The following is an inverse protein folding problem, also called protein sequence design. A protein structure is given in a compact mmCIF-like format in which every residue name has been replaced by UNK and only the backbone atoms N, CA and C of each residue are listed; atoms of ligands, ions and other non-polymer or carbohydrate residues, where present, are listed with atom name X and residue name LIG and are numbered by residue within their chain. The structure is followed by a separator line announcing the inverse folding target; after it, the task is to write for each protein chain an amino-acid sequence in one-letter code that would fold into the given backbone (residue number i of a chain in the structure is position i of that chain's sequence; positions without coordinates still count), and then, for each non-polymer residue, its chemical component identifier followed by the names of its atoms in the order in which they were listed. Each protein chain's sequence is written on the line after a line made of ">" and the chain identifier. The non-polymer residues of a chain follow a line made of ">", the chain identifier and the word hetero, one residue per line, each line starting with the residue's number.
data_IF_149735455866
#
_entry.id   IF_149735455866
#
_cell.length_a   1.000
_cell.length_b   1.000
_cell.length_c   1.000
_cell.angle_alpha   90.00
_cell.angle_beta   90.00
_cell.angle_gamma   90.00
#
_symmetry.space_group_name_H-M   'P 1'
#
loop_
_entity.id
_entity.type
_entity.pdbx_description
1 polymer ?
#
# COMPACT_ATOMS: atom_id res chain seq x y z
N UNK A 1 -9.29 -8.82 -23.12
CA UNK A 1 -10.68 -7.85 -23.97
C UNK A 1 -10.84 -5.97 -23.82
N UNK A 2 -11.62 -5.34 -24.46
CA UNK A 2 -12.11 -4.25 -24.48
C UNK A 2 -12.83 -4.28 -23.05
N UNK A 3 -14.13 -5.13 -22.30
CA UNK A 3 -14.50 -5.40 -21.30
C UNK A 3 -13.66 -5.15 -20.24
N UNK A 4 -12.57 -6.25 -19.95
CA UNK A 4 -11.58 -6.53 -19.41
C UNK A 4 -10.66 -5.24 -18.75
N UNK A 5 -10.33 -4.41 -20.11
CA UNK A 5 -9.79 -3.41 -20.03
C UNK A 5 -10.66 -2.22 -19.17
N UNK A 6 -11.55 -1.88 -19.45
CA UNK A 6 -12.60 -1.49 -18.87
C UNK A 6 -12.98 -1.04 -17.15
N UNK A 7 -12.85 -2.30 -16.88
CA UNK A 7 -13.34 -2.73 -15.68
C UNK A 7 -12.18 -2.77 -14.72
N UNK A 8 -10.43 -3.17 -15.00
CA UNK A 8 -9.20 -3.42 -14.58
C UNK A 8 -9.30 -1.45 -14.17
N UNK A 9 -9.45 -0.40 -15.24
CA UNK A 9 -9.55 1.22 -15.55
C UNK A 9 -10.33 1.65 -14.45
N UNK A 10 -11.46 1.07 -14.37
CA UNK A 10 -12.22 1.39 -13.57
C UNK A 10 -12.20 1.74 -11.73
N UNK A 11 -11.92 0.36 -11.70
CA UNK A 11 -11.14 -0.68 -11.03
C UNK A 11 -10.25 0.11 -10.18
N UNK A 12 -9.11 0.94 -10.96
CA UNK A 12 -7.42 1.58 -10.33
C UNK A 12 -8.35 3.23 -10.46
N UNK A 13 -9.40 3.43 -11.13
CA UNK A 13 -9.57 4.82 -11.09
C UNK A 13 -10.77 5.11 -9.55
N UNK A 14 -11.37 4.12 -9.38
CA UNK A 14 -12.02 3.96 -7.99
C UNK A 14 -11.45 3.86 -6.73
N UNK A 15 -10.10 3.03 -7.32
CA UNK A 15 -8.97 3.35 -5.96
C UNK A 15 -8.21 4.17 -5.50
N UNK A 16 -7.48 5.33 -6.60
CA UNK A 16 -7.78 6.34 -6.86
C UNK A 16 -8.65 7.53 -6.52
N UNK A 17 -9.54 7.18 -6.55
CA UNK A 17 -10.53 8.19 -6.23
C UNK A 17 -10.98 8.38 -4.57
N UNK A 18 -10.88 6.95 -4.33
CA UNK A 18 -11.15 6.71 -3.10
C UNK A 18 -9.72 6.97 -1.84
N UNK A 19 -8.31 7.28 -2.78
CA UNK A 19 -7.65 7.64 -1.66
C UNK A 19 -7.68 9.59 -1.78
N UNK A 20 -7.75 9.87 -3.11
CA UNK A 20 -7.92 11.26 -3.04
C UNK A 20 -9.04 12.27 -2.32
N UNK A 21 -10.60 11.03 -2.37
CA UNK A 21 -11.55 11.81 -1.18
C UNK A 21 -11.30 11.82 0.23
N UNK A 22 -9.86 10.53 0.37
CA UNK A 22 -9.19 10.64 2.08
C UNK A 22 -8.19 11.64 2.70
N UNK A 23 -8.06 12.60 1.29
CA UNK A 23 -7.23 13.09 1.65
C UNK A 23 -7.73 14.94 2.80
N UNK A 24 -6.61 15.17 3.55
CA UNK A 24 -7.07 16.43 3.53
C UNK A 24 -7.37 17.85 3.39
N UNK A 25 -6.48 18.08 1.72
CA UNK A 25 -7.20 18.47 0.90
C UNK A 25 -8.09 18.58 -0.17
N UNK A 26 -8.63 17.53 0.31
CA UNK A 26 -10.14 17.39 -0.68
C UNK A 26 -11.31 18.42 -0.63
N UNK A 27 -11.83 19.09 -1.16
CA UNK A 27 -12.93 20.04 -1.21
C UNK A 27 -14.41 19.09 -0.33
N UNK A 28 -14.30 20.17 0.72
CA UNK A 28 -15.70 19.71 1.59
C UNK A 28 -16.79 19.01 0.73
N UNK A 29 -17.02 19.92 -0.04
CA UNK A 29 -18.58 19.05 -0.71
C UNK A 29 -18.07 18.24 -1.56
N UNK A 30 -16.97 17.92 -2.11
CA UNK A 30 -16.56 16.74 -3.17
C UNK A 30 -16.15 15.40 -1.92
N UNK A 31 -15.98 15.40 -0.62
CA UNK A 31 -15.59 14.61 0.59
C UNK A 31 -17.42 13.83 0.73
N UNK A 32 -18.15 14.74 0.46
CA UNK A 32 -19.77 14.39 1.08
C UNK A 32 -20.15 13.29 -0.17
N UNK A 33 -19.38 13.38 -1.39
CA UNK A 33 -19.81 12.06 -2.46
C UNK A 33 -19.35 10.57 -1.88
N UNK A 34 -17.98 11.26 -1.30
CA UNK A 34 -17.35 9.82 -0.06
C UNK A 34 -18.53 9.14 0.19
N UNK A 35 -19.51 9.70 1.55
CA UNK A 35 -20.59 8.83 2.15
C UNK A 35 -21.47 8.31 1.00
N UNK A 36 -22.24 8.75 -0.17
CA UNK A 36 -22.45 7.91 -1.44
C UNK A 36 -21.63 6.91 -1.90
N UNK A 37 -20.45 7.16 -2.20
CA UNK A 37 -20.16 5.96 -2.86
C UNK A 37 -19.44 4.85 -1.69
N UNK A 38 -19.26 4.87 -0.59
CA UNK A 38 -19.54 4.22 0.42
C UNK A 38 -20.79 3.08 0.53
N UNK A 39 -21.73 3.91 0.73
CA UNK A 39 -22.92 3.54 1.05
C UNK A 39 -23.17 2.55 -0.51
N UNK A 40 -22.89 3.04 -1.54
CA UNK A 40 -23.04 2.35 -2.71
C UNK A 40 -22.49 1.31 -3.22
N UNK A 41 -20.91 0.73 -2.58
CA UNK A 41 -20.52 -0.04 -3.13
C UNK A 41 -19.41 -0.38 -1.79
N UNK A 42 -19.61 -0.82 -0.40
CA UNK A 42 -20.12 -1.40 0.84
C UNK A 42 -21.21 -2.12 0.25
N UNK A 43 -20.56 -3.52 0.16
CA UNK A 43 -21.34 -4.99 -0.03
C UNK A 43 -22.17 -4.66 1.62
N UNK A 44 -23.25 -5.05 1.71
CA UNK A 44 -24.31 -5.63 2.99
C UNK A 44 -23.53 -6.84 3.39
N UNK A 45 -22.57 -6.78 4.09
CA UNK A 45 -22.12 -8.14 4.81
C UNK A 45 -22.52 -7.71 6.08
N UNK A 46 -22.95 -9.11 6.56
CA UNK A 46 -23.34 -9.17 7.85
C UNK A 46 -23.55 -8.58 8.96
N UNK A 47 -24.19 -8.25 10.11
CA UNK A 47 -23.30 -7.15 11.01
C UNK A 47 -22.56 -8.42 11.74
N UNK A 48 -21.42 -8.30 11.94
CA UNK A 48 -20.42 -9.29 12.19
C UNK A 48 -18.84 -8.66 12.02
N UNK A 49 -18.55 -8.15 10.43
CA UNK A 49 -17.42 -7.74 10.24
C UNK A 49 -16.88 -6.20 9.82
N UNK A 50 -18.05 -5.68 10.35
CA UNK A 50 -17.56 -4.21 10.87
C UNK A 50 -16.77 -4.53 11.65
N UNK A 51 -15.74 -4.35 11.74
CA UNK A 51 -14.43 -4.00 12.20
C UNK A 51 -14.55 -1.90 12.36
N UNK A 52 -14.80 -1.61 13.49
CA UNK A 52 -14.98 0.02 13.67
C UNK A 52 -14.13 0.44 13.17
N UNK A 53 -14.39 1.64 12.03
CA UNK A 53 -13.66 2.44 11.60
C UNK A 53 -12.76 3.33 12.48
N UNK A 54 -12.05 2.83 13.42
CA UNK A 54 -10.91 3.38 14.46
C UNK A 54 -9.94 4.14 13.20
N UNK A 55 -10.16 4.88 12.63
CA UNK A 55 -8.83 5.49 12.53
C UNK A 55 -7.55 5.74 13.59
N UNK A 56 -6.36 4.84 13.16
CA UNK A 56 -5.24 4.57 13.56
C UNK A 56 -5.63 5.24 14.82
N UNK A 57 -5.91 4.59 15.86
CA UNK A 57 -4.93 4.78 17.11
C UNK A 57 -3.82 4.30 17.33
N UNK A 58 -2.60 4.97 16.67
CA UNK A 58 -1.70 5.02 18.24
C UNK A 58 -1.66 3.62 19.06
N UNK A 59 -2.19 2.31 19.16
CA UNK A 59 -2.09 1.68 19.74
C UNK A 59 -0.62 1.97 20.61
N UNK A 60 -0.68 1.98 22.09
CA UNK A 60 0.56 2.14 23.18
C UNK A 60 1.63 1.18 22.83
N UNK A 61 1.73 0.62 21.76
CA UNK A 61 2.82 -0.01 20.98
C UNK A 61 4.55 0.25 21.96
N UNK A 62 4.29 -0.61 22.99
CA UNK A 62 5.92 -0.50 23.31
C UNK A 62 7.14 -0.68 22.42
N UNK A 63 7.93 0.20 22.45
CA UNK A 63 9.21 -0.16 21.76
C UNK A 63 9.78 -1.42 22.29
N UNK A 64 10.23 -2.00 20.42
CA UNK A 64 10.45 -3.75 21.54
C UNK A 64 11.77 -3.89 20.58
N UNK A 65 12.46 -4.85 20.75
CA UNK A 65 13.80 -5.58 19.80
C UNK A 65 13.22 -5.29 18.40
N UNK A 66 14.40 -4.59 17.70
CA UNK A 66 13.64 -4.88 15.71
C UNK A 66 14.35 -6.05 15.27
N UNK A 67 13.87 -6.81 14.50
CA UNK A 67 14.71 -7.85 13.51
C UNK A 67 16.21 -7.19 13.02
N UNK A 68 17.41 -8.51 13.01
CA UNK A 68 17.98 -7.71 12.66
C UNK A 68 18.54 -7.13 11.01
N UNK A 69 18.01 -7.27 10.38
CA UNK A 69 17.62 -6.94 8.72
C UNK A 69 16.87 -5.41 9.12
N UNK A 70 16.07 -5.61 9.70
CA UNK A 70 15.54 -3.86 10.03
C UNK A 70 16.47 -3.08 11.31
N UNK A 71 16.97 -3.48 11.81
CA UNK A 71 18.29 -2.57 12.53
C UNK A 71 19.37 -1.94 12.24
N UNK A 72 19.72 -2.91 10.50
CA UNK A 72 20.67 -2.41 9.75
C UNK A 72 20.37 -1.41 9.10
N UNK A 73 18.79 -1.44 8.69
CA UNK A 73 18.02 0.10 7.61
C UNK A 73 18.14 0.67 9.00
N UNK A 74 17.33 1.02 9.90
CA UNK A 74 17.41 2.24 10.85
C UNK A 74 18.60 2.87 11.83
N UNK A 75 19.73 1.63 11.61
CA UNK A 75 20.35 1.95 12.78
C UNK A 75 20.06 1.71 14.39
N UNK A 76 19.08 1.42 15.14
CA UNK A 76 18.02 1.16 15.89
C UNK A 76 17.79 0.03 16.34
N UNK A 77 18.40 -0.69 17.70
CA UNK A 77 18.00 -1.74 18.44
C UNK A 77 16.94 -2.30 18.72
N UNK A 78 15.99 -0.80 19.13
CA UNK A 78 14.75 -0.88 19.88
C UNK A 78 13.68 -0.03 18.74
N UNK A 79 12.74 -0.23 18.54
CA UNK A 79 11.65 0.74 17.51
C UNK A 79 10.02 0.11 18.19
N UNK A 80 9.19 1.30 17.88
CA UNK A 80 7.85 0.93 17.48
C UNK A 80 7.49 0.31 16.38
N UNK A 81 6.85 -0.92 16.47
CA UNK A 81 6.42 -1.66 15.62
C UNK A 81 5.06 -2.15 15.58
N UNK A 82 4.38 -2.10 13.85
CA UNK A 82 2.98 -2.05 14.09
C UNK A 82 2.84 -3.42 13.29
N UNK A 83 1.83 -4.53 12.99
CA UNK A 83 1.52 -5.16 12.92
C UNK A 83 0.08 -5.25 11.23
N UNK A 84 -0.13 -3.36 11.66
CA UNK A 84 -1.19 -3.22 10.60
C UNK A 84 -1.23 -1.99 11.26
N UNK A 85 -1.42 -0.67 10.30
CA UNK A 85 -1.96 0.48 10.10
C UNK A 85 -2.87 0.92 9.61
N UNK A 86 -3.83 1.54 9.73
CA UNK A 86 -5.09 2.28 8.79
C UNK A 86 -4.65 3.86 8.40
N UNK A 87 -4.47 4.38 7.38
CA UNK A 87 -4.44 5.36 6.76
C UNK A 87 -5.19 6.06 5.95
N UNK A 88 -5.54 7.14 5.96
CA UNK A 88 -6.73 7.58 4.74
C UNK A 88 -7.45 6.79 4.43
N UNK A 89 -8.21 5.65 5.44
CA UNK A 89 -9.09 4.73 5.33
C UNK A 89 -8.64 3.61 4.26
N UNK A 90 -7.53 3.52 4.24
CA UNK A 90 -6.74 1.88 3.45
C UNK A 90 -5.83 1.53 5.03
N UNK A 91 -6.12 0.14 4.56
CA UNK A 91 -5.31 -0.68 5.75
C UNK A 91 -3.88 -1.14 5.34
N UNK A 92 -2.83 -0.44 5.82
CA UNK A 92 -1.74 -1.57 5.41
C UNK A 92 -1.67 -2.57 6.63
N UNK A 93 -0.46 -3.69 6.16
CA UNK A 93 -0.17 -4.67 6.73
C UNK A 93 1.15 -5.06 6.71
N UNK A 94 1.80 -5.82 7.55
CA UNK A 94 3.27 -6.63 7.19
C UNK A 94 3.13 -7.49 6.47
N UNK A 95 3.77 -8.25 5.85
CA UNK A 95 3.20 -9.55 4.49
C UNK A 95 3.33 -10.85 5.60
N UNK A 96 4.15 -10.80 7.04
CA UNK A 96 3.72 -12.01 7.95
C UNK A 96 2.31 -11.92 8.90
N UNK A 97 1.44 -10.87 8.54
CA UNK A 97 0.32 -10.47 8.92
C UNK A 97 -0.71 -10.23 8.32
N UNK A 98 -1.18 -9.83 6.81
CA UNK A 98 -1.89 -9.83 6.03
C UNK A 98 -0.82 -9.65 4.26
N UNK A 99 -1.13 -10.72 3.38
CA UNK A 99 -0.27 -10.47 2.31
C UNK A 99 -0.71 -9.39 1.57
N UNK A 100 -2.34 -9.82 1.12
CA UNK A 100 -2.74 -8.61 0.13
C UNK A 100 -2.38 -7.17 0.63
N UNK A 101 -3.31 -6.60 1.92
CA UNK A 101 -2.18 -5.46 2.32
C UNK A 101 -0.81 -5.10 2.81
N UNK A 102 -0.25 -5.57 2.41
CA UNK A 102 1.27 -5.70 2.23
C UNK A 102 1.80 -5.40 0.67
N UNK A 103 1.29 -5.46 0.00
CA UNK A 103 1.38 -5.45 -1.39
C UNK A 103 1.03 -4.09 -2.01
N UNK A 104 1.81 -3.37 -1.89
CA UNK A 104 1.89 -1.92 -2.40
C UNK A 104 2.67 -1.57 -3.64
N UNK A 105 2.43 -0.74 -4.76
CA UNK A 105 3.25 0.36 -5.31
C UNK A 105 3.88 1.66 -4.92
N UNK A 106 4.81 1.68 -4.62
CA UNK A 106 5.45 3.63 -3.97
C UNK A 106 6.61 3.79 -4.77
N UNK A 107 6.77 5.09 -5.17
CA UNK A 107 7.96 6.06 -5.97
C UNK A 107 8.86 5.64 -4.84
N UNK A 108 10.29 4.91 -5.71
CA UNK A 108 11.76 4.98 -4.87
C UNK A 108 12.02 6.19 -4.47
N UNK A 109 12.63 6.76 -2.85
CA UNK A 109 13.00 7.35 -2.29
C UNK A 109 11.85 8.72 -2.85
N UNK A 110 10.70 9.12 -2.92
CA UNK A 110 9.28 9.93 -2.73
C UNK A 110 9.91 10.45 -3.73
N UNK A 111 10.51 9.88 -5.28
CA UNK A 111 10.78 10.50 -6.50
C UNK A 111 9.49 10.55 -7.61
N UNK A 112 8.70 11.04 -7.70
CA UNK A 112 7.57 11.41 -8.59
C UNK A 112 8.01 11.42 -9.20
N UNK A 113 9.04 12.17 -10.04
CA UNK A 113 9.38 11.92 -11.54
C UNK A 113 9.79 10.53 -12.34
N UNK A 114 9.77 9.60 -11.48
CA UNK A 114 10.35 8.21 -11.62
C UNK A 114 9.19 7.36 -11.48
N UNK A 115 9.05 6.10 -12.36
CA UNK A 115 7.79 5.18 -12.47
C UNK A 115 7.55 4.50 -10.74
N UNK A 116 6.31 4.56 -10.50
CA UNK A 116 6.79 3.57 -9.32
C UNK A 116 7.07 2.23 -9.44
N UNK A 117 7.29 1.73 -7.82
CA UNK A 117 7.68 0.20 -8.48
C UNK A 117 7.07 -0.72 -7.31
N UNK A 118 6.36 -2.00 -7.62
CA UNK A 118 6.00 -2.68 -6.39
C UNK A 118 6.82 -3.35 -5.44
N UNK A 119 6.06 -3.77 -4.14
CA UNK A 119 7.33 -4.07 -2.81
C UNK A 119 6.21 -4.42 -2.10
N UNK A 120 6.91 -5.56 -1.57
CA UNK A 120 5.91 -6.16 0.21
C UNK A 120 6.76 -5.41 1.52
N UNK A 121 5.63 -4.95 1.57
CA UNK A 121 6.10 -4.43 3.51
C UNK A 121 6.26 -5.37 4.52
N UNK A 122 7.57 -5.67 5.08
CA UNK A 122 7.80 -6.98 5.62
C UNK A 122 7.92 -5.96 7.21
N UNK A 123 7.91 -4.93 7.31
CA UNK A 123 7.88 -3.68 8.55
C UNK A 123 6.92 -2.82 8.75
N UNK A 124 6.39 -2.67 9.43
CA UNK A 124 5.90 -0.85 9.99
C UNK A 124 6.53 -1.02 11.25
N UNK A 125 7.10 0.57 11.26
CA UNK A 125 7.55 0.79 12.58
C UNK A 125 7.86 2.08 12.72
N UNK A 126 7.69 3.11 13.37
CA UNK A 126 8.07 4.30 14.27
C UNK A 126 9.04 4.83 14.50
N UNK A 127 9.61 5.61 13.85
CA UNK A 127 10.90 5.94 14.35
C UNK A 127 11.15 7.83 14.64
N UNK A 128 11.26 8.14 15.90
CA UNK A 128 10.80 10.09 15.99
C UNK A 128 9.59 10.21 15.28
N UNK A 129 8.74 9.63 16.25
CA UNK A 129 7.34 9.54 16.17
C UNK A 129 6.33 9.84 14.22
N UNK A 130 7.75 9.44 13.14
CA UNK A 130 6.76 9.15 11.96
C UNK A 130 6.61 7.91 11.62
N UNK A 131 5.68 7.47 11.41
CA UNK A 131 5.37 5.68 10.51
C UNK A 131 6.11 5.63 9.19
N UNK A 132 6.89 4.64 9.06
CA UNK A 132 7.62 4.11 8.14
C UNK A 132 7.43 2.90 8.13
N UNK A 133 6.82 2.48 6.86
CA UNK A 133 7.20 1.35 5.85
C UNK A 133 8.56 0.62 5.88
N UNK A 134 8.99 -0.47 6.39
CA UNK A 134 10.34 -1.25 5.89
C UNK A 134 9.91 -2.26 4.59
N UNK A 135 10.44 -2.04 3.27
CA UNK A 135 9.91 -2.68 2.02
C UNK A 135 10.82 -3.76 0.86
N UNK A 136 10.72 -4.19 0.53
CA UNK A 136 11.49 -5.38 0.03
C UNK A 136 10.45 -5.19 -1.49
N UNK A 137 11.55 -4.85 -2.41
CA UNK A 137 11.03 -4.66 -3.88
C UNK A 137 10.75 -6.00 -4.34
N UNK A 138 9.62 -6.56 -5.41
CA UNK A 138 9.97 -6.89 -6.19
C UNK A 138 10.80 -7.03 -7.74
N UNK A 139 11.83 -8.06 -7.67
CA UNK A 139 12.14 -7.96 -8.30
C UNK A 139 11.85 -7.60 -9.72
N UNK A 140 12.31 -7.02 -11.12
CA UNK A 140 11.75 -7.23 -12.02
C UNK A 140 12.12 -8.62 -12.92
N UNK A 141 11.42 -8.95 -13.71
CA UNK A 141 11.51 -10.07 -14.45
C UNK A 141 12.24 -10.33 -15.06
N UNK A 142 13.26 -11.91 -14.99
CA UNK A 142 13.86 -12.12 -15.74
C UNK A 142 13.54 -12.00 -17.30
N UNK A 143 15.10 -11.35 -18.25
CA UNK A 143 14.87 -10.14 -19.27
C UNK A 143 14.70 -11.46 -20.47
N UNK A 144 14.43 -12.85 -20.42
CA UNK A 144 14.56 -13.67 -21.18
C UNK A 144 12.65 -14.14 -21.67
N UNK A 145 11.77 -13.39 -20.23
CA UNK A 145 10.72 -13.80 -20.51
C UNK A 145 9.52 -12.65 -20.92
N UNK A 146 8.66 -13.12 -22.14
CA UNK A 146 7.74 -12.86 -22.97
C UNK A 146 6.29 -11.90 -21.81
N UNK A 147 6.59 -10.44 -21.26
CA UNK A 147 5.64 -10.15 -21.26
C UNK A 147 4.08 -10.16 -21.60
N UNK A 148 3.41 -11.16 -21.18
CA UNK A 148 2.16 -11.56 -21.72
C UNK A 148 0.87 -10.19 -21.89
N UNK A 149 1.55 -9.02 -21.03
CA UNK A 149 0.56 -8.21 -20.94
C UNK A 149 0.74 -6.65 -21.56
N UNK A 150 2.02 -6.91 -22.40
CA UNK A 150 2.59 -6.25 -23.59
C UNK A 150 1.91 -6.46 -24.99
N UNK A 151 1.62 -7.31 -24.92
CA UNK A 151 0.10 -7.61 -26.37
C UNK A 151 -0.70 -6.46 -26.12
N UNK A 152 -1.49 -6.36 -25.02
CA UNK A 152 -2.19 -5.35 -24.41
C UNK A 152 -1.83 -3.73 -23.90
N UNK A 153 -1.69 -2.85 -24.95
CA UNK A 153 -1.07 -1.54 -24.66
C UNK A 153 -1.87 -0.77 -23.92
N UNK A 154 -2.87 -1.19 -24.05
CA UNK A 154 -4.32 -0.60 -22.97
C UNK A 154 -4.36 -0.95 -21.77
N UNK A 155 -4.10 -1.78 -21.32
CA UNK A 155 -3.99 -2.61 -19.91
C UNK A 155 -2.51 -2.54 -19.18
N UNK A 156 -2.33 -1.38 -18.71
CA UNK A 156 -0.88 -1.10 -17.71
C UNK A 156 -0.81 -2.19 -16.20
N UNK A 157 -1.11 -2.69 -17.29
CA UNK A 157 -0.44 -4.19 -16.00
C UNK A 157 1.11 -4.91 -16.70
N UNK A 158 1.57 -5.26 -15.88
CA UNK A 158 3.53 -5.51 -16.18
C UNK A 158 3.44 -6.95 -14.72
N UNK A 159 4.48 -7.81 -15.67
CA UNK A 159 4.67 -9.27 -14.84
C UNK A 159 6.00 -8.71 -14.26
N UNK A 160 5.65 -9.24 -12.97
CA UNK A 160 7.15 -8.78 -11.80
C UNK A 160 7.33 -10.16 -11.39
N UNK A 161 8.63 -10.29 -11.32
CA UNK A 161 8.97 -11.56 -10.35
C UNK A 161 8.31 -11.48 -9.19
N UNK A 162 8.14 -13.20 -9.01
CA UNK A 162 7.97 -13.57 -7.37
C UNK A 162 9.21 -13.37 -6.28
N UNK A 163 10.21 -13.47 -6.49
CA UNK A 163 11.32 -13.37 -6.05
C UNK A 163 11.22 -11.57 -5.61
N UNK A 164 11.77 -11.15 -4.52
CA UNK A 164 11.86 -10.39 -3.83
C UNK A 164 13.33 -9.72 -3.25
N UNK A 165 13.68 -8.42 -3.63
CA UNK A 165 15.13 -7.82 -3.39
C UNK A 165 15.63 -8.42 -1.66
N UNK A 166 16.86 -8.29 -1.99
CA UNK A 166 17.53 -9.12 -0.52
C UNK A 166 17.58 -7.43 0.23
N UNK A 167 17.56 -6.54 -0.10
CA UNK A 167 17.57 -5.44 1.11
C UNK A 167 16.29 -4.98 0.87
N UNK A 168 16.00 -3.99 2.54
CA UNK A 168 14.98 -3.71 2.42
C UNK A 168 15.13 -1.74 2.37
N UNK A 169 14.43 -1.24 2.17
CA UNK A 169 14.36 0.43 2.07
C UNK A 169 12.98 0.68 2.26
N UNK A 170 13.20 2.12 3.31
CA UNK A 170 12.41 2.68 3.90
C UNK A 170 11.28 3.46 3.08
N UNK A 171 10.24 3.56 3.37
CA UNK A 171 8.86 3.90 2.38
C UNK A 171 8.16 5.29 3.41
N UNK A 172 8.11 5.73 3.36
CA UNK A 172 6.97 6.89 3.84
C UNK A 172 5.85 6.41 2.93
N UNK A 173 4.67 7.02 3.78
CA UNK A 173 3.17 6.97 3.74
C UNK A 173 3.19 7.80 2.24
N UNK A 174 3.68 8.73 2.13
CA UNK A 174 2.75 9.64 1.15
C UNK A 174 3.85 9.04 -0.29
N UNK A 175 4.38 8.46 -0.41
CA UNK A 175 5.42 7.64 -1.31
C UNK A 175 4.58 6.21 -2.02
N UNK A 176 3.38 6.31 -1.24
CA UNK A 176 2.47 5.17 -1.56
C UNK A 176 1.57 5.13 -2.00
N UNK A 177 1.63 4.54 -3.69
CA UNK A 177 0.41 4.90 -4.73
C UNK A 177 -0.75 4.12 -4.49
N UNK A 178 -0.32 3.27 -4.38
CA UNK A 178 -1.77 1.99 -4.10
C UNK A 178 -1.29 0.61 -3.70
N UNK A 179 -2.43 -0.33 -3.42
CA UNK A 179 -1.93 -1.44 -3.35
C UNK A 179 -2.12 -2.30 -4.82
N UNK A 180 -1.03 -3.43 -4.97
CA UNK A 180 -1.33 -4.00 -6.19
C UNK A 180 -1.12 -5.63 -6.27
#
# INVERSE_FOLDING_TARGET
>A
GALETTMLESFLKAAKLRGWLSRPECPVAVCECKLLLDQAYVNKRAPGDCLPCEEAHVLDSKPSPVPRDLSKLIREQVAVQYARIKHAGVVYSRSSSHLGNSLIFFYPNGNRARSPVPGTIEYIYASNEVVTFAVRRQLPRHPGGHDIFAGYPHFPAKLYSASLSNQLEPVELPWVVSHF
#
